data_IF_836179321112
#
_entry.id   IF_836179321112
#
_cell.length_a   1.000
_cell.length_b   1.000
_cell.length_c   1.000
_cell.angle_alpha   90.00
_cell.angle_beta   90.00
_cell.angle_gamma   90.00
#
_symmetry.space_group_name_H-M   'P 1'
#
loop_
_entity.id
_entity.type
_entity.pdbx_description
1 polymer ?
#
# COMPACT_ATOMS: atom_id res chain seq x y z
N UNK A 1 -94.46 37.25 20.08
CA UNK A 1 -94.30 38.58 20.12
C UNK A 1 -93.32 37.75 21.63
N UNK A 2 -91.69 37.44 20.93
CA UNK A 2 -90.66 37.50 21.51
C UNK A 2 -89.51 37.07 20.59
N UNK A 3 -88.70 38.14 20.19
CA UNK A 3 -88.01 38.57 19.31
C UNK A 3 -86.44 36.96 19.36
N UNK A 4 -85.91 36.83 17.62
CA UNK A 4 -84.71 36.94 17.58
C UNK A 4 -83.62 37.95 17.98
N UNK A 5 -82.67 37.30 18.87
CA UNK A 5 -81.48 37.57 18.82
C UNK A 5 -80.62 36.72 18.55
N UNK A 6 -79.89 37.17 17.36
CA UNK A 6 -79.02 36.35 16.80
C UNK A 6 -77.58 36.94 17.85
N UNK A 7 -77.12 35.99 18.50
CA UNK A 7 -75.84 36.48 18.94
C UNK A 7 -74.22 36.09 17.93
N UNK A 8 -74.04 37.34 17.48
CA UNK A 8 -73.00 37.59 16.59
C UNK A 8 -71.67 37.38 17.42
N UNK A 9 -70.96 35.88 17.43
CA UNK A 9 -69.73 35.96 17.40
C UNK A 9 -68.78 36.67 16.72
N UNK A 10 -68.86 37.86 16.77
CA UNK A 10 -68.23 38.66 15.57
C UNK A 10 -67.01 39.91 17.01
N UNK A 11 -65.91 39.30 17.14
CA UNK A 11 -65.20 40.48 17.97
C UNK A 11 -64.56 39.96 19.06
N UNK A 12 -63.32 39.53 18.39
CA UNK A 12 -62.08 39.49 19.56
C UNK A 12 -61.25 39.04 19.17
N UNK A 13 -60.95 39.67 17.68
CA UNK A 13 -59.22 39.29 17.08
C UNK A 13 -58.85 40.27 15.94
N UNK A 14 -59.59 41.30 16.81
CA UNK A 14 -58.90 42.92 16.15
C UNK A 14 -57.97 43.24 17.51
N UNK A 15 -56.92 42.83 18.16
CA UNK A 15 -55.71 43.81 18.69
C UNK A 15 -54.48 43.64 17.51
N UNK A 16 -54.71 45.42 16.98
CA UNK A 16 -53.72 45.30 16.40
C UNK A 16 -52.42 44.95 16.88
N UNK A 17 -51.66 44.35 17.52
CA UNK A 17 -50.53 44.10 18.26
C UNK A 17 -49.71 44.70 17.65
N UNK A 18 -48.82 45.96 17.24
CA UNK A 18 -48.13 47.01 16.49
C UNK A 18 -46.55 45.44 16.73
N UNK A 19 -45.96 44.79 16.19
CA UNK A 19 -45.09 44.13 15.84
C UNK A 19 -43.37 45.16 16.61
N UNK A 20 -43.74 46.01 16.92
CA UNK A 20 -42.47 47.00 17.51
C UNK A 20 -42.61 47.09 19.30
N UNK A 21 -43.74 46.61 19.70
CA UNK A 21 -43.39 46.57 21.13
C UNK A 21 -42.77 45.47 21.96
N UNK A 22 -41.97 45.70 22.67
CA UNK A 22 -41.38 44.75 23.40
C UNK A 22 -41.90 43.87 24.57
N UNK A 23 -42.43 42.64 24.56
CA UNK A 23 -43.53 41.78 25.08
C UNK A 23 -42.67 42.05 26.72
N UNK A 24 -41.50 42.57 27.11
CA UNK A 24 -40.98 42.76 28.61
C UNK A 24 -40.10 44.11 28.51
N UNK A 25 -40.16 44.56 29.63
CA UNK A 25 -39.18 45.83 29.35
C UNK A 25 -37.82 45.66 30.01
N UNK A 26 -37.49 45.21 29.31
CA UNK A 26 -35.49 44.45 29.62
C UNK A 26 -34.88 45.93 29.69
N UNK A 27 -34.12 45.70 31.24
CA UNK A 27 -33.55 46.91 31.87
C UNK A 27 -32.29 47.53 30.80
N UNK A 28 -32.09 48.60 30.61
CA UNK A 28 -31.05 49.41 29.73
C UNK A 28 -29.93 48.23 29.81
N UNK A 29 -29.37 47.79 31.04
CA UNK A 29 -27.91 47.35 31.33
C UNK A 29 -28.32 46.01 30.71
N UNK A 30 -29.32 45.59 30.57
CA UNK A 30 -29.57 44.16 30.18
C UNK A 30 -29.31 44.07 28.73
N UNK A 31 -29.76 45.40 27.58
CA UNK A 31 -29.96 45.88 26.43
C UNK A 31 -28.14 46.11 25.93
N UNK A 32 -27.94 46.27 26.72
CA UNK A 32 -26.40 46.79 26.44
C UNK A 32 -25.67 45.76 26.50
N UNK A 33 -25.85 44.64 27.56
CA UNK A 33 -24.81 42.95 27.54
C UNK A 33 -25.39 42.97 26.66
N UNK A 34 -26.52 42.25 26.32
CA UNK A 34 -26.75 41.57 24.83
C UNK A 34 -26.47 42.23 23.81
N UNK A 35 -26.50 43.07 23.40
CA UNK A 35 -25.67 44.23 21.88
C UNK A 35 -24.35 43.40 21.97
N UNK A 36 -23.37 43.60 23.06
CA UNK A 36 -22.29 43.26 23.20
C UNK A 36 -21.98 41.43 23.16
N UNK A 37 -22.77 40.67 23.38
CA UNK A 37 -22.76 39.48 23.51
C UNK A 37 -23.15 38.98 21.69
N UNK A 38 -24.41 39.69 21.23
CA UNK A 38 -24.50 39.44 20.02
C UNK A 38 -23.24 39.98 19.05
N UNK A 39 -22.60 41.06 18.97
CA UNK A 39 -21.47 41.56 18.25
C UNK A 39 -20.80 40.74 18.72
N UNK A 40 -20.31 39.81 19.27
CA UNK A 40 -19.55 38.54 19.30
C UNK A 40 -19.77 37.73 19.13
N UNK A 41 -20.67 37.17 18.58
CA UNK A 41 -21.53 35.87 18.12
C UNK A 41 -20.65 34.89 16.97
N UNK A 42 -20.68 33.45 17.36
CA UNK A 42 -19.96 32.83 16.22
C UNK A 42 -21.20 32.53 15.25
N UNK A 43 -20.65 32.76 14.13
CA UNK A 43 -20.98 32.27 13.06
C UNK A 43 -21.67 30.91 12.73
N UNK A 44 -22.66 30.79 11.99
CA UNK A 44 -23.21 29.48 12.80
C UNK A 44 -22.10 28.44 11.76
N UNK A 45 -21.70 28.33 10.83
CA UNK A 45 -20.29 27.72 10.20
C UNK A 45 -19.31 27.52 11.01
N UNK A 46 -19.04 28.03 12.16
CA UNK A 46 -17.77 27.88 12.94
C UNK A 46 -18.75 27.48 14.12
N UNK A 47 -19.78 26.84 14.39
CA UNK A 47 -20.42 26.16 14.96
C UNK A 47 -20.63 24.82 15.01
N UNK A 48 -20.61 24.76 13.27
CA UNK A 48 -21.06 23.06 12.75
C UNK A 48 -19.40 23.05 12.51
N UNK A 49 -18.62 23.35 12.23
CA UNK A 49 -17.08 23.08 12.35
C UNK A 49 -16.28 22.57 13.52
N UNK A 50 -16.94 23.25 14.92
CA UNK A 50 -16.53 22.87 16.09
C UNK A 50 -17.89 21.81 16.73
N UNK A 51 -18.48 21.22 15.85
CA UNK A 51 -19.11 20.33 16.68
C UNK A 51 -20.62 20.50 17.35
N UNK A 52 -20.75 21.73 17.59
CA UNK A 52 -21.53 22.43 18.50
C UNK A 52 -22.90 22.18 17.61
N UNK A 53 -22.79 22.69 16.52
CA UNK A 53 -24.76 22.71 15.84
C UNK A 53 -23.96 21.31 14.84
N UNK A 54 -24.99 20.81 14.42
CA UNK A 54 -25.05 19.54 13.82
C UNK A 54 -25.23 19.99 12.09
N UNK A 55 -24.82 19.63 10.93
CA UNK A 55 -24.53 20.40 9.94
C UNK A 55 -26.29 19.79 9.26
N UNK A 56 -27.15 20.69 8.38
CA UNK A 56 -28.22 20.51 8.31
C UNK A 56 -29.62 21.31 8.28
N UNK A 57 -30.21 21.44 7.48
CA UNK A 57 -31.57 21.72 7.65
C UNK A 57 -32.58 20.98 7.86
N UNK A 58 -32.17 20.15 9.03
CA UNK A 58 -33.17 18.88 9.96
C UNK A 58 -33.90 19.46 11.18
N UNK A 59 -34.98 19.60 11.62
CA UNK A 59 -36.03 19.80 12.81
C UNK A 59 -35.17 19.35 13.82
N UNK A 60 -34.73 20.04 14.94
CA UNK A 60 -33.99 19.23 16.12
C UNK A 60 -34.43 17.97 16.82
N UNK A 61 -35.80 17.78 16.30
CA UNK A 61 -36.29 16.36 16.60
C UNK A 61 -35.76 15.58 16.12
N UNK A 62 -35.60 15.30 14.41
CA UNK A 62 -35.25 13.98 13.97
C UNK A 62 -33.68 14.15 13.81
N UNK A 63 -32.26 14.92 14.89
CA UNK A 63 -31.02 14.88 14.23
C UNK A 63 -30.82 13.54 15.28
N UNK A 64 -31.24 13.04 16.09
CA UNK A 64 -30.95 12.28 17.07
C UNK A 64 -31.27 11.03 16.07
N UNK A 65 -32.16 10.68 15.64
CA UNK A 65 -32.65 9.56 14.81
C UNK A 65 -31.40 9.49 13.18
N UNK A 66 -31.40 10.77 12.75
CA UNK A 66 -30.29 10.63 12.28
C UNK A 66 -28.63 10.01 12.38
N UNK A 67 -28.19 10.50 13.05
CA UNK A 67 -27.42 10.33 13.63
C UNK A 67 -27.06 8.91 14.41
N UNK A 68 -28.00 7.88 15.21
CA UNK A 68 -28.27 6.75 15.30
C UNK A 68 -28.11 6.05 14.13
N UNK A 69 -29.06 6.37 13.05
CA UNK A 69 -29.13 5.62 11.68
C UNK A 69 -27.45 5.49 10.92
N UNK A 70 -26.74 6.65 11.15
CA UNK A 70 -25.37 7.06 10.77
C UNK A 70 -24.38 6.25 11.26
N UNK A 71 -24.53 6.04 12.45
CA UNK A 71 -24.04 5.50 13.81
C UNK A 71 -23.93 3.87 13.24
N UNK A 72 -25.29 3.44 13.30
CA UNK A 72 -25.36 1.81 12.51
C UNK A 72 -25.04 1.24 10.71
N UNK A 73 -25.05 2.24 10.94
CA UNK A 73 -24.17 2.33 8.98
C UNK A 73 -22.86 2.16 8.84
N UNK A 74 -22.15 3.12 9.75
CA UNK A 74 -20.94 2.94 10.14
C UNK A 74 -20.18 1.90 11.15
N UNK A 75 -21.14 1.48 12.15
CA UNK A 75 -21.28 -0.25 12.32
C UNK A 75 -21.00 -1.02 11.38
N UNK A 76 -22.34 -1.60 10.74
CA UNK A 76 -22.26 -2.36 9.65
C UNK A 76 -21.33 -2.37 8.56
N UNK A 77 -20.72 -1.16 8.04
CA UNK A 77 -19.62 -0.95 7.11
C UNK A 77 -18.50 -1.37 7.99
N UNK A 78 -18.15 -1.06 9.68
CA UNK A 78 -17.17 -1.52 10.03
C UNK A 78 -16.64 -2.89 10.14
N UNK A 79 -17.98 -3.31 10.58
CA UNK A 79 -18.40 -5.01 10.77
C UNK A 79 -17.90 -5.66 9.48
N UNK A 80 -18.70 -5.26 8.18
CA UNK A 80 -18.18 -6.10 7.09
C UNK A 80 -16.52 -5.78 6.34
N UNK A 81 -15.89 -5.08 6.77
CA UNK A 81 -14.46 -4.42 6.71
C UNK A 81 -13.57 -5.50 7.85
N UNK A 82 -13.76 -5.54 8.85
CA UNK A 82 -13.47 -6.42 9.89
C UNK A 82 -13.64 -7.99 9.65
N UNK A 83 -14.76 -8.33 9.02
CA UNK A 83 -14.86 -9.97 8.54
C UNK A 83 -13.71 -9.91 7.30
N UNK A 84 -13.56 -9.37 6.55
CA UNK A 84 -12.80 -9.48 5.12
C UNK A 84 -11.48 -9.40 5.63
N UNK A 85 -10.78 -8.71 6.44
CA UNK A 85 -9.62 -8.54 6.97
C UNK A 85 -8.95 -9.57 6.51
N UNK A 86 -7.53 -9.47 6.11
CA UNK A 86 -6.38 -10.33 5.79
C UNK A 86 -5.42 -10.42 6.97
N UNK A 87 -5.37 -11.65 7.12
CA UNK A 87 -4.32 -12.08 7.94
C UNK A 87 -3.44 -11.03 7.85
N UNK A 88 -2.42 -11.00 9.32
CA UNK A 88 -1.36 -10.34 9.54
C UNK A 88 0.14 -10.79 8.69
N UNK A 89 0.16 -12.46 8.49
CA UNK A 89 1.01 -12.45 7.85
C UNK A 89 0.82 -12.50 6.03
N UNK A 90 -0.26 -12.75 5.63
CA UNK A 90 -0.18 -12.59 4.05
C UNK A 90 -0.17 -11.08 3.94
N UNK A 91 -0.37 -10.37 5.06
CA UNK A 91 0.34 -8.64 4.73
C UNK A 91 1.96 -8.42 4.95
N UNK A 92 2.16 -9.54 5.49
CA UNK A 92 3.39 -9.67 5.56
C UNK A 92 4.46 -9.62 3.96
N UNK A 93 3.76 -11.10 3.39
CA UNK A 93 4.05 -11.68 2.38
C UNK A 93 3.52 -11.22 0.92
N UNK A 94 2.99 -10.38 1.33
CA UNK A 94 2.58 -8.67 0.69
C UNK A 94 3.34 -7.80 0.26
N UNK A 95 4.31 -7.57 1.17
CA UNK A 95 5.17 -6.82 1.57
C UNK A 95 4.72 -5.35 2.03
N UNK A 96 3.40 -5.75 2.41
CA UNK A 96 2.77 -4.22 3.02
C UNK A 96 3.24 -3.97 4.90
N UNK A 97 2.83 -5.07 5.27
CA UNK A 97 3.91 -5.22 6.83
C UNK A 97 4.94 -5.47 6.67
N UNK A 98 6.19 -5.05 7.97
CA UNK A 98 7.16 -5.60 7.78
C UNK A 98 7.28 -6.82 8.83
N UNK A 99 8.27 -7.58 9.05
CA UNK A 99 8.32 -8.76 10.27
C UNK A 99 8.82 -7.67 11.48
N UNK A 100 7.42 -8.18 12.46
CA UNK A 100 7.45 -7.77 13.99
C UNK A 100 8.28 -8.36 14.62
N UNK A 101 9.45 -9.17 14.73
CA UNK A 101 10.71 -9.36 15.19
C UNK A 101 11.09 -8.37 16.23
N UNK A 102 10.92 -6.82 15.23
CA UNK A 102 11.47 -5.39 16.03
C UNK A 102 10.25 -4.92 16.10
N UNK A 103 10.24 -3.94 17.83
CA UNK A 103 9.21 -3.39 17.77
C UNK A 103 8.75 -1.87 16.87
N UNK A 104 8.01 -1.40 16.52
CA UNK A 104 7.49 -0.55 15.98
C UNK A 104 8.03 0.72 15.42
N UNK A 105 8.45 1.23 16.47
CA UNK A 105 9.51 2.27 16.67
C UNK A 105 11.03 2.55 15.93
N UNK A 106 11.65 0.74 15.77
CA UNK A 106 13.03 0.74 15.20
C UNK A 106 12.92 -0.02 14.40
N UNK A 107 11.88 -0.31 13.28
CA UNK A 107 11.70 -0.92 12.21
C UNK A 107 12.35 0.13 10.79
N UNK A 108 12.11 1.18 11.11
CA UNK A 108 12.77 2.44 10.45
C UNK A 108 14.30 1.98 10.23
N UNK A 109 14.77 2.19 11.52
CA UNK A 109 16.11 2.14 12.03
C UNK A 109 17.19 0.51 11.52
N UNK A 110 16.17 -0.41 11.68
CA UNK A 110 16.85 -1.75 11.25
C UNK A 110 17.12 -1.85 9.81
N UNK A 111 15.80 -1.03 8.96
CA UNK A 111 16.07 -1.24 7.81
C UNK A 111 17.28 -0.64 6.88
N UNK A 112 17.24 0.69 7.98
CA UNK A 112 18.38 1.66 7.30
C UNK A 112 19.97 0.68 7.53
N UNK A 113 20.04 -0.02 8.50
CA UNK A 113 21.57 -0.79 8.91
C UNK A 113 21.08 -1.94 7.86
N UNK A 114 20.24 -2.53 7.56
CA UNK A 114 20.36 -3.54 6.82
C UNK A 114 20.68 -3.52 5.42
N UNK A 115 20.27 -1.94 4.60
CA UNK A 115 20.22 -1.69 3.52
C UNK A 115 21.68 -1.48 3.62
N UNK A 116 22.45 -0.43 4.72
CA UNK A 116 23.47 -0.37 4.52
C UNK A 116 24.83 -1.45 4.77
N UNK A 117 24.20 -2.18 5.25
CA UNK A 117 25.55 -3.54 5.57
C UNK A 117 24.63 -4.52 4.29
N UNK A 118 24.08 -4.25 3.74
CA UNK A 118 24.05 -5.00 2.36
C UNK A 118 24.40 -4.29 1.22
N UNK A 119 24.61 -2.75 1.46
CA UNK A 119 25.55 -2.45 0.39
C UNK A 119 27.14 -1.98 0.62
N UNK A 120 27.28 -2.30 1.92
CA UNK A 120 28.74 -2.36 1.97
C UNK A 120 29.44 -3.96 1.86
N UNK A 121 28.48 -5.27 2.16
CA UNK A 121 28.68 -6.02 1.67
C UNK A 121 29.04 -6.16 0.02
N UNK A 122 27.69 -5.79 -0.82
CA UNK A 122 27.96 -5.65 -2.20
C UNK A 122 28.99 -4.52 -2.95
N UNK A 123 29.11 -3.83 -2.51
CA UNK A 123 30.55 -2.59 -2.49
C UNK A 123 32.39 -4.21 -2.43
N UNK A 124 32.75 -4.51 -1.12
CA UNK A 124 33.33 -5.48 -0.75
C UNK A 124 33.56 -6.62 -1.94
N UNK A 125 32.18 -7.33 -2.61
CA UNK A 125 32.33 -8.22 -3.74
C UNK A 125 32.31 -8.00 -4.81
N UNK A 126 32.06 -6.77 -5.24
CA UNK A 126 32.41 -5.62 -6.33
C UNK A 126 34.25 -5.61 -6.75
N UNK A 127 34.10 -5.21 -5.38
CA UNK A 127 35.75 -4.48 -5.59
C UNK A 127 36.73 -6.32 -5.60
N UNK A 128 36.56 -7.39 -5.42
CA UNK A 128 36.83 -8.38 -5.70
C UNK A 128 36.31 -9.16 -6.53
N UNK A 129 35.64 -8.37 -7.69
CA UNK A 129 34.97 -9.00 -8.73
C UNK A 129 35.83 -9.67 -9.65
N UNK A 130 35.92 -11.25 -10.30
CA UNK A 130 37.11 -11.59 -10.44
C UNK A 130 36.81 -11.10 -12.58
N UNK A 131 38.13 -11.29 -12.89
CA UNK A 131 38.01 -10.79 -14.60
C UNK A 131 37.08 -11.86 -15.31
N UNK A 132 36.93 -11.31 -16.18
CA UNK A 132 36.25 -12.95 -17.32
C UNK A 132 37.25 -13.94 -17.45
N UNK A 133 38.63 -13.64 -17.97
CA UNK A 133 39.54 -14.28 -18.32
C UNK A 133 39.67 -15.29 -17.04
N UNK A 134 40.06 -15.13 -15.55
CA UNK A 134 39.88 -15.88 -14.42
C UNK A 134 38.48 -16.79 -14.53
N UNK A 135 37.99 -15.94 -15.02
CA UNK A 135 36.56 -16.88 -15.34
C UNK A 135 36.69 -18.46 -16.29
N UNK A 136 37.27 -17.57 -17.26
CA UNK A 136 37.12 -18.66 -18.62
C UNK A 136 38.74 -19.61 -18.21
N UNK A 137 39.62 -19.32 -17.70
CA UNK A 137 40.68 -20.12 -16.84
C UNK A 137 40.29 -21.34 -16.16
N UNK A 138 39.17 -20.79 -15.24
CA UNK A 138 38.58 -21.98 -14.53
C UNK A 138 37.52 -22.31 -14.68
N UNK A 139 37.34 -22.45 -16.12
CA UNK A 139 36.26 -23.06 -16.39
C UNK A 139 34.58 -22.86 -16.26
N UNK A 140 34.51 -21.58 -15.82
CA UNK A 140 33.16 -21.05 -15.37
C UNK A 140 32.48 -20.43 -16.49
N UNK A 141 33.51 -19.65 -17.19
CA UNK A 141 33.09 -19.21 -18.59
C UNK A 141 33.66 -19.83 -19.82
N UNK A 142 32.95 -19.95 -20.83
CA UNK A 142 33.53 -20.29 -21.72
C UNK A 142 33.91 -19.08 -22.58
N UNK A 143 34.82 -19.68 -23.77
CA UNK A 143 36.00 -18.16 -24.39
C UNK A 143 34.65 -18.22 -25.13
N UNK A 144 34.36 -16.27 -25.62
CA UNK A 144 33.42 -16.12 -26.05
C UNK A 144 33.74 -15.67 -27.51
N UNK A 145 33.54 -16.35 -28.46
CA UNK A 145 33.73 -15.91 -29.81
C UNK A 145 32.08 -15.82 -30.38
N UNK A 146 31.27 -16.10 -29.71
CA UNK A 146 29.70 -16.26 -30.02
C UNK A 146 29.13 -15.75 -29.02
N UNK A 147 27.53 -14.94 -28.93
CA UNK A 147 26.51 -14.73 -28.10
C UNK A 147 26.19 -15.53 -26.85
N UNK A 148 25.90 -15.49 -25.98
CA UNK A 148 25.25 -16.12 -25.36
C UNK A 148 24.58 -17.55 -25.48
N UNK A 149 23.30 -16.75 -26.11
CA UNK A 149 22.45 -17.39 -26.43
C UNK A 149 22.35 -18.77 -27.64
N UNK A 150 23.67 -18.83 -28.21
CA UNK A 150 24.29 -19.91 -29.31
C UNK A 150 25.62 -20.37 -28.89
N UNK A 151 26.00 -20.46 -27.33
CA UNK A 151 26.83 -20.74 -27.04
C UNK A 151 26.47 -22.40 -26.84
N UNK A 152 25.62 -22.44 -26.64
CA UNK A 152 24.98 -24.15 -25.80
C UNK A 152 24.76 -24.57 -27.20
N UNK A 153 24.42 -24.54 -28.12
CA UNK A 153 24.29 -24.88 -29.50
C UNK A 153 25.81 -25.06 -30.57
N UNK A 154 26.23 -24.39 -30.20
CA UNK A 154 28.03 -24.31 -30.34
C UNK A 154 28.66 -25.50 -30.24
N UNK A 155 28.56 -25.30 -28.47
CA UNK A 155 29.65 -26.92 -27.49
C UNK A 155 28.89 -27.76 -28.41
N UNK A 156 27.15 -27.76 -28.58
CA UNK A 156 26.92 -29.49 -28.74
C UNK A 156 27.20 -29.68 -30.03
N UNK A 157 27.25 -29.08 -31.11
CA UNK A 157 27.56 -29.11 -32.38
C UNK A 157 29.43 -29.41 -32.45
N UNK A 158 30.14 -28.59 -31.74
CA UNK A 158 31.30 -28.96 -31.08
C UNK A 158 31.72 -30.68 -30.50
N UNK A 159 30.84 -30.60 -29.41
CA UNK A 159 31.02 -31.90 -29.34
C UNK A 159 30.90 -33.09 -30.33
N UNK A 160 29.88 -33.01 -31.06
CA UNK A 160 28.90 -33.93 -31.76
C UNK A 160 30.23 -34.35 -33.26
N UNK A 161 31.02 -33.04 -33.66
CA UNK A 161 32.42 -33.26 -34.20
C UNK A 161 33.40 -33.93 -33.83
N UNK A 162 33.77 -33.74 -32.53
CA UNK A 162 34.51 -34.54 -32.13
C UNK A 162 34.02 -36.05 -31.92
N UNK A 163 33.05 -35.95 -31.67
CA UNK A 163 32.58 -37.51 -31.44
C UNK A 163 32.66 -38.67 -33.00
N UNK A 164 32.24 -37.73 -33.80
CA UNK A 164 32.27 -38.18 -35.06
C UNK A 164 33.89 -38.16 -35.39
N UNK A 165 34.61 -37.17 -35.15
CA UNK A 165 35.85 -37.36 -35.20
C UNK A 165 37.24 -38.64 -34.97
N UNK A 166 36.90 -38.85 -33.35
CA UNK A 166 37.41 -39.80 -32.71
C UNK A 166 36.79 -40.98 -32.98
N UNK A 167 35.53 -41.27 -33.31
CA UNK A 167 35.01 -42.30 -34.15
C UNK A 167 36.31 -43.30 -34.98
N UNK A 168 36.07 -42.12 -36.26
CA UNK A 168 37.31 -42.24 -37.21
C UNK A 168 38.70 -42.51 -36.64
N UNK A 169 39.35 -41.97 -35.75
CA UNK A 169 40.37 -42.11 -35.59
C UNK A 169 40.28 -43.54 -34.76
N UNK A 170 39.76 -44.02 -33.98
CA UNK A 170 39.74 -45.33 -33.18
C UNK A 170 39.44 -46.15 -34.40
N UNK A 171 38.02 -46.43 -35.29
CA UNK A 171 38.40 -47.45 -36.55
C UNK A 171 39.86 -47.42 -36.96
N UNK A 172 40.81 -46.08 -37.53
CA UNK A 172 41.73 -46.38 -37.72
C UNK A 172 43.11 -46.78 -36.86
N UNK A 173 42.72 -47.14 -35.87
CA UNK A 173 43.43 -47.74 -34.58
C UNK A 173 43.98 -48.67 -35.12
N UNK A 174 45.88 -48.58 -35.16
CA UNK A 174 47.19 -49.56 -35.86
C UNK A 174 47.01 -50.41 -34.03
N UNK A 175 47.26 -51.29 -35.03
CA UNK A 175 47.55 -53.17 -33.97
C UNK A 175 48.35 -52.70 -33.23
N UNK A 176 48.38 -53.57 -32.08
CA UNK A 176 49.24 -53.42 -31.28
C UNK A 176 50.52 -53.87 -31.91
N UNK A 177 50.91 -54.93 -32.70
CA UNK A 177 51.66 -55.63 -33.08
C UNK A 177 52.41 -54.70 -33.77
N UNK A 178 51.50 -53.76 -34.74
CA UNK A 178 52.43 -52.87 -35.42
C UNK A 178 53.09 -51.86 -35.05
N UNK A 179 52.50 -51.58 -33.85
CA UNK A 179 52.93 -50.45 -33.13
C UNK A 179 54.60 -50.89 -32.33
N UNK A 180 54.66 -52.20 -32.16
CA UNK A 180 55.56 -53.28 -32.12
C UNK A 180 57.08 -52.91 -32.62
N UNK A 181 56.46 -53.27 -34.18
CA UNK A 181 56.86 -53.27 -35.30
C UNK A 181 57.77 -52.28 -35.89
N UNK A 182 57.06 -50.87 -35.20
CA UNK A 182 57.54 -49.60 -35.84
C UNK A 182 58.49 -49.08 -34.35
N UNK A 183 58.60 -49.80 -33.41
CA UNK A 183 59.44 -49.51 -32.02
C UNK A 183 59.23 -48.67 -31.37
N UNK A 184 57.58 -48.37 -31.28
CA UNK A 184 57.07 -47.40 -30.26
C UNK A 184 56.46 -48.08 -29.10
N UNK A 185 56.20 -49.15 -29.28
CA UNK A 185 55.38 -50.47 -28.26
C UNK A 185 56.86 -51.20 -27.50
N UNK A 186 57.39 -51.70 -26.79
CA UNK A 186 58.18 -51.99 -26.19
C UNK A 186 57.18 -53.64 -25.58
N UNK A 187 58.13 -55.10 -26.20
CA UNK A 187 57.64 -56.09 -25.56
C UNK A 187 57.81 -56.36 -24.29
N UNK A 188 57.03 -55.91 -23.60
CA UNK A 188 57.11 -56.58 -22.23
C UNK A 188 57.21 -57.91 -21.77
N UNK A 189 58.18 -58.34 -21.19
CA UNK A 189 58.21 -60.14 -21.06
C UNK A 189 56.98 -60.37 -19.92
#
# INVERSE_FOLDING_TARGET
MASLEKLDVAGANSAAADPNVPKSPLSDEDRARLERSLGHRPDRHELEEKNILKPGNLAPSLQAARDELEKSQRADKLEGRLERRPERDDLVARGILKDQSVAPALQAKREELQKHQLSDKLEGRLERRPERDDLVSRGILKDQSVAPALQAKRDELQRAQLEDRLEKDLESRPQADLLRQKGILQDQA
#
